data_IF_105104234663
#
_entry.id   IF_105104234663
#
_cell.length_a   1.000
_cell.length_b   1.000
_cell.length_c   1.000
_cell.angle_alpha   90.00
_cell.angle_beta   90.00
_cell.angle_gamma   90.00
#
_symmetry.space_group_name_H-M   'P 1'
#
loop_
_entity.id
_entity.type
_entity.pdbx_description
1 polymer ?
#
# COMPACT_ATOMS: atom_id res chain seq x y z
N UNK A 1 -31.55 13.28 -6.15
CA UNK A 1 -30.40 12.40 -6.13
C UNK A 1 -30.12 12.02 -7.92
N UNK A 2 -29.43 12.83 -8.62
CA UNK A 2 -29.32 12.95 -9.92
C UNK A 2 -29.26 11.28 -10.18
N UNK A 3 -29.80 10.87 -10.97
CA UNK A 3 -29.54 9.08 -11.52
C UNK A 3 -28.61 8.92 -12.39
N UNK A 4 -28.22 8.15 -12.64
CA UNK A 4 -27.30 8.00 -13.78
C UNK A 4 -27.25 8.29 -15.19
N UNK A 5 -26.07 8.59 -15.50
CA UNK A 5 -26.44 8.88 -17.05
C UNK A 5 -27.05 7.32 -17.99
N UNK A 6 -28.12 7.78 -18.63
CA UNK A 6 -28.07 6.62 -19.74
C UNK A 6 -27.31 6.86 -21.51
N UNK A 7 -26.79 7.40 -21.11
CA UNK A 7 -25.23 7.82 -22.15
C UNK A 7 -23.97 8.55 -21.98
N UNK A 8 -22.83 7.89 -21.93
CA UNK A 8 -21.44 8.67 -21.82
C UNK A 8 -20.47 8.73 -22.83
N UNK A 9 -19.48 9.24 -23.05
CA UNK A 9 -18.44 8.35 -24.07
C UNK A 9 -17.51 7.19 -23.48
N UNK A 10 -17.55 7.47 -22.10
CA UNK A 10 -16.59 6.57 -21.43
C UNK A 10 -17.06 6.13 -20.18
N UNK A 11 -17.61 4.77 -19.78
CA UNK A 11 -17.56 4.05 -18.45
C UNK A 11 -16.47 3.79 -17.64
N UNK A 12 -16.16 4.65 -16.81
CA UNK A 12 -15.02 4.08 -15.78
C UNK A 12 -15.53 3.10 -14.65
N UNK A 13 -15.85 2.20 -14.23
CA UNK A 13 -16.24 1.10 -13.39
C UNK A 13 -14.76 1.09 -12.64
N UNK A 14 -15.32 1.42 -11.04
CA UNK A 14 -14.12 1.64 -9.67
C UNK A 14 -14.01 3.12 -9.51
N UNK A 15 -14.18 3.77 -8.47
CA UNK A 15 -13.63 5.03 -8.10
C UNK A 15 -12.44 4.79 -7.31
N UNK A 16 -11.13 3.93 -7.49
CA UNK A 16 -10.25 3.78 -6.86
C UNK A 16 -9.18 4.60 -7.63
N UNK A 17 -7.85 4.49 -7.03
CA UNK A 17 -6.85 5.48 -7.64
C UNK A 17 -6.82 5.23 -8.94
N UNK A 18 -7.07 3.98 -9.52
CA UNK A 18 -6.69 3.34 -10.83
C UNK A 18 -7.95 4.09 -11.79
N UNK A 19 -8.87 4.04 -11.18
CA UNK A 19 -10.29 4.42 -12.40
C UNK A 19 -10.24 5.74 -12.30
N UNK A 20 -9.86 6.54 -10.98
CA UNK A 20 -9.68 8.40 -10.71
C UNK A 20 -8.81 8.84 -11.93
N UNK A 21 -7.85 7.98 -12.03
CA UNK A 21 -6.35 8.03 -13.15
C UNK A 21 -6.65 8.17 -14.42
N UNK A 22 -8.04 7.40 -14.71
CA UNK A 22 -7.91 6.65 -15.76
C UNK A 22 -9.40 8.46 -16.29
N UNK A 23 -10.42 8.45 -15.41
CA UNK A 23 -11.50 9.38 -15.69
C UNK A 23 -10.79 10.26 -16.09
N UNK A 24 -9.80 10.73 -15.01
CA UNK A 24 -9.00 12.23 -15.44
C UNK A 24 -8.24 12.29 -16.49
N UNK A 25 -7.54 11.75 -17.16
CA UNK A 25 -6.56 11.53 -18.35
C UNK A 25 -7.92 11.43 -19.14
N UNK A 26 -8.83 11.02 -19.81
CA UNK A 26 -9.76 11.20 -20.52
C UNK A 26 -10.41 12.38 -20.27
N UNK A 27 -11.09 12.77 -18.59
CA UNK A 27 -11.55 14.31 -19.34
C UNK A 27 -10.45 15.11 -19.60
N UNK A 28 -9.08 15.57 -19.40
CA UNK A 28 -8.42 16.07 -19.69
C UNK A 28 -8.30 15.96 -21.69
N UNK A 29 -8.48 14.79 -22.24
CA UNK A 29 -9.12 14.93 -23.45
C UNK A 29 -9.68 15.05 -23.99
N UNK A 30 -10.78 15.68 -23.27
CA UNK A 30 -12.16 15.93 -23.98
C UNK A 30 -13.51 15.09 -24.02
N UNK A 31 -12.94 13.71 -23.58
CA UNK A 31 -14.02 12.60 -23.23
C UNK A 31 -14.92 12.89 -22.22
N UNK A 32 -16.62 12.41 -22.47
CA UNK A 32 -17.69 12.61 -21.18
C UNK A 32 -17.61 11.30 -20.13
N UNK A 33 -16.97 11.34 -19.40
CA UNK A 33 -17.01 10.28 -18.43
C UNK A 33 -17.88 10.02 -17.62
N UNK A 34 -18.41 8.74 -17.34
CA UNK A 34 -19.11 8.67 -15.87
C UNK A 34 -18.28 7.39 -15.47
N UNK A 35 -18.37 7.83 -14.35
CA UNK A 35 -16.98 6.76 -12.96
C UNK A 35 -18.29 6.35 -12.11
N UNK A 36 -18.50 4.79 -12.22
CA UNK A 36 -19.59 4.47 -10.70
C UNK A 36 -18.51 3.13 -10.04
N UNK A 37 -18.97 3.16 -8.71
CA UNK A 37 -18.41 2.67 -7.89
C UNK A 37 -19.56 2.23 -6.83
N UNK A 38 -19.52 0.62 -6.31
CA UNK A 38 -20.70 0.35 -5.60
C UNK A 38 -20.12 1.21 -4.02
N UNK A 39 -19.11 1.26 -3.57
CA UNK A 39 -19.11 2.44 -2.15
C UNK A 39 -19.58 3.59 -2.29
N UNK A 40 -19.67 3.87 -0.94
CA UNK A 40 -20.32 4.97 -0.24
C UNK A 40 -19.53 6.44 -0.53
N UNK A 41 -17.89 6.22 -0.89
CA UNK A 41 -17.28 6.36 -0.97
C UNK A 41 -16.05 6.48 -2.09
N UNK A 42 -15.04 7.69 -2.78
CA UNK A 42 -14.41 7.25 -3.54
C UNK A 42 -12.56 7.20 -2.87
N UNK A 43 -11.89 5.98 -3.28
CA UNK A 43 -10.53 5.64 -2.96
C UNK A 43 -10.79 4.56 -3.00
N UNK A 44 -11.20 3.02 -3.12
CA UNK A 44 -11.19 1.63 -3.29
C UNK A 44 -10.62 1.33 -1.90
N UNK A 45 -9.23 0.42 -1.86
CA UNK A 45 -8.76 -0.09 -0.55
C UNK A 45 -8.03 1.33 0.22
N UNK A 46 -7.81 2.18 -0.62
CA UNK A 46 -7.26 3.79 0.16
C UNK A 46 -8.56 4.77 0.77
N UNK A 47 -8.91 4.63 2.20
CA UNK A 47 -9.70 4.50 3.13
C UNK A 47 -9.43 5.60 4.41
N UNK A 48 -9.93 6.47 4.75
CA UNK A 48 -9.91 6.65 6.34
C UNK A 48 -11.25 6.70 6.54
N UNK A 49 -11.23 6.06 8.01
CA UNK A 49 -12.20 6.25 8.81
C UNK A 49 -12.52 7.63 10.04
N UNK A 50 -13.24 8.57 10.34
CA UNK A 50 -13.34 9.31 11.75
C UNK A 50 -13.88 8.80 12.92
N UNK A 51 -13.23 8.21 13.47
CA UNK A 51 -13.98 7.60 14.88
C UNK A 51 -12.85 8.92 15.88
N UNK A 52 -14.16 9.21 16.85
CA UNK A 52 -14.19 10.14 18.27
C UNK A 52 -12.61 10.78 18.25
N UNK A 53 -12.18 11.78 17.01
CA UNK A 53 -11.44 12.55 17.14
C UNK A 53 -10.34 11.87 16.39
N UNK A 54 -9.95 10.65 16.09
CA UNK A 54 -9.00 9.70 15.79
C UNK A 54 -9.47 9.92 13.85
N UNK A 55 -8.03 9.52 13.18
CA UNK A 55 -8.34 9.11 11.43
C UNK A 55 -7.65 7.93 11.74
N UNK A 56 -8.30 6.69 10.89
CA UNK A 56 -7.89 5.49 10.91
C UNK A 56 -7.86 4.50 9.71
N UNK A 57 -6.73 4.80 9.12
CA UNK A 57 -6.98 3.96 7.46
C UNK A 57 -7.00 3.44 7.48
N UNK A 58 -7.81 2.03 6.86
CA UNK A 58 -8.07 1.00 6.33
C UNK A 58 -6.73 0.13 6.05
N UNK A 59 -5.95 -0.51 6.91
CA UNK A 59 -4.58 -0.69 7.08
C UNK A 59 -4.01 -0.04 6.94
N UNK A 60 -2.57 -0.51 7.13
CA UNK A 60 -1.46 0.59 7.79
C UNK A 60 -1.25 0.76 6.36
N UNK A 61 -0.94 1.84 5.52
CA UNK A 61 -1.03 1.99 4.44
C UNK A 61 0.31 3.18 4.69
N UNK A 62 1.57 3.32 3.71
CA UNK A 62 2.17 4.69 2.89
C UNK A 62 1.90 5.09 2.11
N UNK A 63 2.37 6.47 1.71
CA UNK A 63 2.42 7.58 0.52
C UNK A 63 4.19 7.79 0.16
N UNK A 64 4.40 6.95 -1.00
CA UNK A 64 5.79 7.41 -1.45
C UNK A 64 5.78 8.88 -2.38
N UNK A 65 6.62 10.04 -2.12
CA UNK A 65 6.50 11.54 -2.44
C UNK A 65 7.28 11.54 -3.64
N UNK A 66 8.11 10.51 -3.75
CA UNK A 66 8.95 10.41 -5.09
C UNK A 66 8.36 9.50 -5.95
N UNK A 67 7.25 9.00 -6.02
CA UNK A 67 6.11 8.16 -6.75
C UNK A 67 6.16 9.24 -8.08
N UNK A 68 6.37 8.94 -9.24
CA UNK A 68 6.46 9.78 -10.31
C UNK A 68 5.11 9.75 -10.98
N UNK A 69 4.34 9.25 -10.79
CA UNK A 69 2.99 9.26 -11.14
C UNK A 69 2.17 10.45 -10.24
N UNK A 70 2.14 10.00 -8.83
CA UNK A 70 1.54 11.03 -8.09
C UNK A 70 2.25 12.04 -8.25
N UNK A 71 3.74 12.66 -8.47
CA UNK A 71 4.37 13.93 -8.96
C UNK A 71 3.46 14.50 -10.02
N UNK A 72 2.80 13.56 -10.69
CA UNK A 72 2.43 14.14 -12.49
C UNK A 72 0.93 14.93 -12.38
N UNK A 73 0.17 14.29 -11.17
CA UNK A 73 -1.45 14.39 -10.47
C UNK A 73 -1.89 14.91 -9.58
N UNK A 74 -0.65 15.11 -8.83
CA UNK A 74 -0.90 15.57 -7.03
C UNK A 74 -0.49 16.64 -6.64
N UNK A 75 -1.41 17.53 -6.05
CA UNK A 75 -0.91 18.54 -5.10
C UNK A 75 0.12 17.77 -3.72
N UNK A 76 1.03 17.61 -3.65
CA UNK A 76 1.61 16.91 -2.72
C UNK A 76 2.27 18.01 -1.78
N UNK A 77 1.66 19.47 -1.71
CA UNK A 77 2.16 20.45 -0.91
C UNK A 77 0.83 20.61 -0.13
N UNK A 78 -0.50 20.57 -0.94
CA UNK A 78 -1.57 20.20 -0.71
C UNK A 78 -2.30 19.19 -0.01
N UNK A 79 -1.43 18.33 -0.07
CA UNK A 79 -1.78 16.83 0.64
C UNK A 79 -1.50 16.98 2.08
N UNK A 80 0.05 17.93 2.22
CA UNK A 80 0.70 17.44 3.52
C UNK A 80 1.17 16.40 4.20
N UNK A 81 2.27 15.90 3.51
CA UNK A 81 2.31 14.66 3.95
C UNK A 81 3.55 14.69 4.89
N UNK A 82 3.23 14.00 5.77
CA UNK A 82 4.06 14.15 7.59
C UNK A 82 4.99 12.67 6.99
N UNK A 83 6.43 13.12 6.88
CA UNK A 83 6.87 11.49 6.33
C UNK A 83 7.52 11.47 7.75
N UNK A 84 7.60 9.42 7.89
CA UNK A 84 8.01 8.61 8.98
C UNK A 84 9.93 8.91 8.95
N UNK A 85 10.30 8.39 10.04
CA UNK A 85 11.52 8.41 10.53
C UNK A 85 12.51 7.48 8.96
N UNK A 86 13.25 7.97 7.98
CA UNK A 86 14.04 7.09 7.38
C UNK A 86 14.32 6.00 8.36
N UNK A 87 14.10 4.82 8.43
CA UNK A 87 14.59 4.11 9.38
C UNK A 87 13.70 2.96 10.23
N UNK A 88 14.31 1.70 10.52
CA UNK A 88 13.53 0.90 11.03
C UNK A 88 14.30 0.68 12.75
N UNK A 89 13.13 0.62 13.67
CA UNK A 89 13.85 -0.28 15.11
C UNK A 89 13.41 -2.29 15.10
N UNK A 90 14.60 -2.67 15.16
CA UNK A 90 14.50 -4.53 15.17
C UNK A 90 14.69 -4.63 16.67
N UNK A 91 13.78 -5.29 16.79
CA UNK A 91 13.79 -5.82 18.33
C UNK A 91 13.99 -7.20 18.59
N UNK A 92 15.12 -7.53 19.13
CA UNK A 92 15.84 -8.69 19.17
C UNK A 92 16.11 -8.81 20.48
N UNK A 93 16.16 -10.00 21.43
CA UNK A 93 16.32 -10.24 22.97
C UNK A 93 16.34 -9.52 23.52
N UNK A 94 14.77 -8.35 23.34
CA UNK A 94 14.45 -7.55 24.55
C UNK A 94 15.60 -6.18 24.41
N UNK A 95 16.68 -5.99 23.22
CA UNK A 95 17.16 -4.83 22.73
C UNK A 95 16.34 -4.42 21.66
N UNK A 96 16.17 -3.39 21.74
CA UNK A 96 16.34 -2.81 20.29
C UNK A 96 17.28 -2.08 19.60
N UNK A 97 17.12 -1.90 18.24
CA UNK A 97 18.80 -1.94 17.33
C UNK A 97 17.85 -0.86 16.19
N UNK A 98 18.59 0.17 16.17
CA UNK A 98 18.20 1.30 15.08
C UNK A 98 18.68 0.71 13.72
N UNK A 99 18.17 0.72 12.92
CA UNK A 99 18.59 0.53 11.48
C UNK A 99 17.96 1.63 10.62
N UNK A 100 19.49 2.24 10.10
CA UNK A 100 18.85 3.47 8.93
C UNK A 100 20.10 3.48 7.60
N UNK A 101 20.18 4.07 6.68
CA UNK A 101 20.77 5.11 6.18
C UNK A 101 21.41 5.73 6.75
N UNK A 102 22.61 5.88 6.79
CA UNK A 102 23.89 7.18 7.80
C UNK A 102 23.70 8.36 7.43
N UNK A 103 23.44 8.24 5.78
CA UNK A 103 23.46 9.46 5.14
C UNK A 103 21.99 10.35 5.31
N UNK A 104 21.12 9.46 5.74
CA UNK A 104 19.69 10.01 6.21
C UNK A 104 19.17 10.06 7.69
N UNK A 105 20.08 9.14 8.18
CA UNK A 105 19.69 9.42 9.80
C UNK A 105 21.15 8.99 10.72
N UNK A 106 21.91 9.99 10.55
CA UNK A 106 23.54 10.27 11.02
C UNK A 106 23.58 9.23 12.18
N UNK A 107 22.64 9.67 13.20
CA UNK A 107 22.51 9.74 14.88
C UNK A 107 22.73 7.98 15.01
N UNK A 108 21.83 7.27 13.80
CA UNK A 108 21.96 5.89 13.86
C UNK A 108 22.73 5.03 13.25
N UNK A 109 24.15 5.57 12.88
CA UNK A 109 25.32 4.76 12.17
C UNK A 109 25.85 4.19 13.01
N UNK A 110 26.09 4.10 14.26
CA UNK A 110 26.75 3.29 15.19
C UNK A 110 25.83 2.15 15.37
N UNK A 111 24.47 2.20 15.81
CA UNK A 111 23.47 1.05 16.11
C UNK A 111 23.35 0.19 14.84
N UNK A 112 23.69 1.01 13.17
CA UNK A 112 23.03 0.14 12.64
C UNK A 112 23.92 -0.85 11.92
N UNK A 113 25.72 -0.44 12.50
CA UNK A 113 26.92 -1.33 12.55
C UNK A 113 27.12 -2.63 13.23
N UNK A 114 26.17 -1.93 14.89
CA UNK A 114 26.75 -2.91 15.61
C UNK A 114 25.39 -3.94 15.66
N UNK A 115 23.81 -3.71 15.32
CA UNK A 115 23.02 -4.45 15.24
C UNK A 115 23.30 -5.84 14.83
N UNK A 116 22.77 -7.03 15.63
CA UNK A 116 23.22 -8.39 15.43
C UNK A 116 22.18 -9.08 14.23
N UNK A 117 21.92 -8.40 12.91
CA UNK A 117 21.16 -8.33 11.84
C UNK A 117 22.03 -8.91 10.68
N UNK A 118 23.16 -9.49 11.28
CA UNK A 118 23.94 -10.10 10.42
C UNK A 118 25.48 -9.67 10.56
N UNK A 119 26.21 -10.84 9.62
CA UNK A 119 27.67 -10.31 9.29
C UNK A 119 27.78 -8.84 8.70
N UNK A 120 28.87 -8.01 9.03
CA UNK A 120 29.34 -6.67 8.62
C UNK A 120 29.47 -6.75 6.89
N UNK A 121 30.24 -8.01 6.36
CA UNK A 121 30.26 -8.49 4.92
C UNK A 121 28.64 -8.62 3.93
N UNK A 122 27.97 -8.67 5.20
CA UNK A 122 26.26 -8.83 4.40
C UNK A 122 25.85 -7.65 4.70
N UNK A 123 25.97 -6.63 5.38
CA UNK A 123 25.22 -6.11 5.51
C UNK A 123 26.11 -4.56 4.22
N UNK A 124 27.42 -4.54 4.18
CA UNK A 124 28.04 -4.21 3.48
C UNK A 124 27.08 -4.30 2.28
N UNK A 125 27.06 -5.45 2.09
CA UNK A 125 27.02 -5.97 0.22
C UNK A 125 25.57 -5.80 0.01
N UNK A 126 24.41 -5.72 0.98
CA UNK A 126 23.16 -5.13 0.77
C UNK A 126 23.19 -3.31 0.61
N UNK A 127 24.34 -2.30 1.31
CA UNK A 127 24.49 -1.06 1.02
C UNK A 127 24.65 -0.88 -0.07
N UNK A 128 25.93 -1.86 -0.98
CA UNK A 128 26.68 -1.70 -2.00
C UNK A 128 25.36 -2.06 -3.62
N UNK A 129 24.54 -2.82 -2.99
CA UNK A 129 23.44 -3.25 -3.81
C UNK A 129 22.66 -1.87 -4.05
N UNK A 130 21.71 -1.59 -2.86
CA UNK A 130 21.02 0.03 -2.85
C UNK A 130 21.58 0.94 -3.23
N UNK A 131 22.48 0.83 -3.14
CA UNK A 131 23.50 2.14 -4.01
C UNK A 131 23.56 1.70 -5.40
N UNK A 132 23.69 0.59 -5.97
CA UNK A 132 23.72 0.32 -7.01
C UNK A 132 22.29 0.43 -7.87
N UNK A 133 21.27 0.21 -7.24
CA UNK A 133 19.69 -0.14 -7.89
C UNK A 133 19.71 1.61 -7.92
N UNK A 134 20.29 2.41 -7.25
CA UNK A 134 19.44 3.61 -6.33
C UNK A 134 20.17 4.72 -7.91
N UNK A 135 21.46 4.38 -8.49
CA UNK A 135 22.02 5.17 -9.83
C UNK A 135 21.45 4.31 -11.06
N UNK A 136 20.90 2.84 -10.94
CA UNK A 136 20.65 2.30 -12.27
C UNK A 136 19.21 2.84 -13.05
N UNK A 137 19.57 3.22 -14.09
CA UNK A 137 18.49 3.47 -15.02
C UNK A 137 17.98 2.68 -15.58
N UNK A 138 18.01 1.18 -15.53
CA UNK A 138 17.45 0.09 -16.10
C UNK A 138 15.89 -0.47 -15.24
N UNK A 139 15.10 -0.35 -15.99
CA UNK A 139 14.02 -1.30 -15.60
C UNK A 139 14.64 -2.53 -15.59
N UNK A 140 14.93 -3.49 -14.71
CA UNK A 140 15.69 -5.08 -13.97
C UNK A 140 15.33 -5.60 -15.43
N UNK A 141 16.36 -6.05 -16.74
CA UNK A 141 16.11 -6.78 -17.50
C UNK A 141 16.76 -8.40 -16.68
N UNK A 142 17.14 -8.17 -15.45
CA UNK A 142 17.58 -9.84 -14.95
C UNK A 142 16.62 -10.86 -15.15
N UNK A 143 17.06 -12.29 -14.67
CA UNK A 143 16.01 -12.95 -14.69
C UNK A 143 15.49 -12.71 -13.12
N UNK A 144 13.72 -13.41 -13.40
CA UNK A 144 12.81 -12.84 -12.61
C UNK A 144 13.06 -14.18 -11.30
N UNK A 145 12.78 -14.12 -9.91
CA UNK A 145 13.03 -15.04 -9.30
C UNK A 145 12.31 -14.47 -8.03
N UNK A 146 11.99 -15.62 -6.89
CA UNK A 146 11.44 -15.38 -5.86
C UNK A 146 12.52 -14.15 -4.88
N UNK A 147 12.21 -13.15 -4.28
CA UNK A 147 12.72 -12.42 -3.68
C UNK A 147 13.47 -13.17 -2.57
N UNK A 148 12.79 -13.90 -1.80
CA UNK A 148 13.57 -15.10 -0.55
C UNK A 148 14.63 -15.54 -1.17
N UNK A 149 14.52 -16.29 -2.25
CA UNK A 149 15.66 -17.17 -3.09
C UNK A 149 16.50 -15.83 -3.33
N UNK A 150 16.78 -14.78 -3.79
CA UNK A 150 17.92 -14.00 -3.99
C UNK A 150 18.27 -13.44 -2.80
N UNK A 151 17.83 -12.74 -1.59
CA UNK A 151 17.86 -12.20 -0.46
C UNK A 151 18.97 -13.07 0.29
N UNK A 152 18.64 -14.66 0.38
CA UNK A 152 19.74 -15.51 0.92
C UNK A 152 20.96 -15.83 0.40
N UNK A 153 20.82 -15.90 -1.45
CA UNK A 153 22.45 -16.11 -2.04
C UNK A 153 22.94 -14.97 -1.39
N UNK A 154 22.11 -13.75 -1.79
CA UNK A 154 23.14 -12.58 -2.10
C UNK A 154 23.90 -11.74 -0.60
N UNK A 155 22.77 -11.96 0.47
CA UNK A 155 22.59 -11.53 1.98
C UNK A 155 23.09 -12.07 3.31
N UNK A 156 22.89 -13.31 2.96
CA UNK A 156 22.92 -14.63 3.66
C UNK A 156 21.47 -14.57 4.33
N UNK A 157 21.46 -15.73 5.08
CA UNK A 157 20.49 -15.70 6.08
C UNK A 157 19.88 -15.14 7.02
N UNK A 158 21.23 -14.38 7.82
CA UNK A 158 20.79 -13.58 9.20
C UNK A 158 19.98 -12.73 8.88
N UNK A 159 21.14 -11.96 8.21
CA UNK A 159 20.51 -10.05 7.50
C UNK A 159 19.16 -10.23 6.98
N UNK A 160 18.56 -11.56 6.32
CA UNK A 160 17.70 -12.03 5.48
C UNK A 160 16.15 -12.12 6.36
N UNK A 161 16.40 -12.86 7.43
CA UNK A 161 15.73 -13.62 8.61
C UNK A 161 15.58 -12.61 9.54
N UNK A 162 16.44 -11.61 9.86
CA UNK A 162 16.04 -10.90 11.20
C UNK A 162 16.39 -9.28 11.00
N UNK A 163 16.06 -8.63 9.25
CA UNK A 163 16.25 -7.36 8.98
C UNK A 163 14.90 -7.74 8.06
N UNK A 164 15.52 -7.93 7.18
CA UNK A 164 14.47 -8.17 5.77
C UNK A 164 13.22 -8.38 5.24
N UNK A 165 13.35 -9.94 5.87
CA UNK A 165 12.33 -10.15 5.89
C UNK A 165 11.10 -9.93 6.88
N UNK A 166 11.37 -9.42 8.16
CA UNK A 166 10.45 -9.00 8.94
C UNK A 166 9.96 -7.42 8.37
N UNK A 167 10.60 -7.00 7.46
CA UNK A 167 10.43 -5.69 6.94
C UNK A 167 9.60 -6.15 5.73
N UNK A 168 10.08 -6.57 4.80
CA UNK A 168 9.20 -6.92 3.55
C UNK A 168 8.02 -7.65 3.92
N UNK A 169 7.77 -8.05 4.87
CA UNK A 169 6.48 -9.05 5.01
C UNK A 169 5.71 -8.08 5.17
N UNK A 170 5.75 -7.17 5.77
CA UNK A 170 5.00 -5.88 5.79
C UNK A 170 4.65 -5.19 4.59
N UNK A 171 5.52 -5.08 3.47
CA UNK A 171 5.59 -4.76 2.63
C UNK A 171 4.90 -5.13 1.51
N UNK A 172 5.24 -6.45 1.38
CA UNK A 172 4.35 -7.39 0.22
C UNK A 172 3.21 -8.49 0.82
N UNK A 173 2.88 -7.97 2.18
CA UNK A 173 1.93 -8.76 2.97
C UNK A 173 1.91 -10.11 3.20
N UNK A 174 3.63 -10.64 3.29
CA UNK A 174 3.66 -12.45 2.98
C UNK A 174 5.00 -12.56 3.16
N UNK A 175 4.52 -13.46 4.37
CA UNK A 175 6.32 -13.87 5.32
C UNK A 175 7.15 -14.88 4.90
N UNK A 176 6.37 -15.44 2.78
CA UNK A 176 7.39 -16.14 2.43
C UNK A 176 8.11 -15.62 1.46
N UNK A 177 7.63 -14.42 1.28
CA UNK A 177 8.93 -13.43 0.43
C UNK A 177 9.07 -14.23 -0.96
N UNK A 178 7.46 -14.29 -1.82
CA UNK A 178 7.51 -15.41 -3.14
C UNK A 178 7.27 -14.00 -3.94
N UNK A 179 7.24 -13.18 -3.52
CA UNK A 179 7.05 -11.86 -4.33
C UNK A 179 8.62 -11.76 -5.59
N UNK A 180 8.27 -11.48 -6.80
CA UNK A 180 9.19 -11.12 -7.65
C UNK A 180 10.34 -10.29 -7.16
N UNK A 181 11.59 -10.77 -7.57
CA UNK A 181 12.42 -9.90 -7.02
C UNK A 181 12.80 -8.45 -7.99
N UNK A 182 11.98 -8.30 -9.26
CA UNK A 182 11.86 -7.19 -9.94
C UNK A 182 10.69 -5.95 -9.52
N UNK A 183 9.94 -6.39 -8.30
CA UNK A 183 9.26 -5.61 -7.47
C UNK A 183 9.80 -5.32 -6.19
N UNK A 184 10.25 -6.20 -5.61
CA UNK A 184 11.53 -6.08 -4.58
C UNK A 184 12.47 -4.80 -4.93
N UNK A 185 13.08 -5.16 -5.85
CA UNK A 185 13.95 -3.67 -6.71
C UNK A 185 13.09 -2.49 -6.85
N UNK A 186 12.25 -2.69 -7.36
CA UNK A 186 11.25 -1.33 -7.58
C UNK A 186 10.72 -0.43 -6.25
N UNK A 187 10.83 -1.35 -5.04
CA UNK A 187 9.98 -1.42 -3.70
C UNK A 187 11.43 -0.51 -2.63
N UNK A 188 12.43 -1.27 -2.54
CA UNK A 188 13.37 -1.40 -2.44
C UNK A 188 14.41 0.49 -3.02
N UNK A 189 13.96 0.65 -4.61
CA UNK A 189 14.18 1.88 -4.94
C UNK A 189 13.44 3.17 -4.80
N UNK A 190 12.45 3.14 -4.43
CA UNK A 190 11.52 3.95 -3.73
C UNK A 190 11.84 4.20 -2.75
N UNK A 191 11.87 3.36 -1.50
CA UNK A 191 12.20 3.42 -0.17
C UNK A 191 14.03 4.69 -0.16
N UNK A 192 14.44 4.15 -1.33
CA UNK A 192 15.73 4.96 -1.33
C UNK A 192 15.80 6.36 -1.74
N UNK A 193 14.77 6.22 -3.09
CA UNK A 193 14.39 7.80 -3.58
C UNK A 193 13.78 8.56 -2.76
N UNK A 194 13.03 8.08 -1.94
CA UNK A 194 11.83 9.03 -0.90
C UNK A 194 11.18 8.60 0.34
N UNK A 195 10.99 8.91 0.98
CA UNK A 195 11.05 9.12 2.72
C UNK A 195 9.53 9.02 2.64
N UNK A 196 8.40 7.46 2.54
CA UNK A 196 7.11 7.32 2.97
C UNK A 196 6.45 8.24 3.77
N UNK A 197 5.07 8.39 3.97
CA UNK A 197 4.60 9.15 4.47
C UNK A 197 3.08 9.39 4.93
N UNK A 198 2.38 9.78 5.16
CA UNK A 198 0.92 9.51 4.94
C UNK A 198 0.31 11.12 4.94
N UNK A 199 -0.78 11.68 4.38
CA UNK A 199 -1.03 12.83 4.20
C UNK A 199 -2.02 13.19 5.87
N UNK A 200 -1.41 14.60 6.20
CA UNK A 200 -1.95 15.28 7.57
C UNK A 200 -3.51 14.71 7.74
N UNK A 201 -4.51 14.59 6.44
CA UNK A 201 -6.18 14.43 6.94
C UNK A 201 -6.14 12.87 6.41
N UNK A 202 -5.24 11.80 6.56
CA UNK A 202 -5.61 10.52 6.51
C UNK A 202 -5.62 10.20 5.00
N UNK A 203 -4.90 9.17 4.66
CA UNK A 203 -4.37 8.39 3.72
C UNK A 203 -5.77 8.21 2.35
N UNK A 204 -7.02 8.60 2.55
CA UNK A 204 -8.12 8.78 1.75
C UNK A 204 -8.26 10.67 1.10
N UNK A 205 -7.12 11.43 1.58
CA UNK A 205 -7.26 12.48 1.10
C UNK A 205 -6.73 12.48 -0.21
N UNK A 206 -5.73 11.34 -0.70
CA UNK A 206 -5.13 11.30 -2.31
C UNK A 206 -6.31 11.04 -2.93
N UNK A 207 -7.20 9.99 -3.11
CA UNK A 207 -8.48 9.73 -4.10
C UNK A 207 -9.34 10.66 -3.79
N UNK A 208 -9.50 11.47 -2.87
CA UNK A 208 -10.30 12.59 -2.90
C UNK A 208 -9.56 14.11 -3.60
N UNK A 209 -8.48 14.28 -3.29
CA UNK A 209 -7.85 15.55 -4.14
C UNK A 209 -8.11 14.66 -5.76
N UNK A 210 -7.79 13.70 -6.43
CA UNK A 210 -7.97 13.06 -7.54
C UNK A 210 -9.32 13.20 -8.12
N UNK A 211 -10.35 12.80 -7.24
CA UNK A 211 -11.73 13.03 -7.62
C UNK A 211 -12.34 14.04 -8.00
N UNK A 212 -11.60 15.33 -7.07
CA UNK A 212 -11.87 16.90 -6.92
C UNK A 212 -11.36 17.83 -8.17
N UNK A 213 -10.68 16.59 -8.85
CA UNK A 213 -10.03 17.17 -10.66
C UNK A 213 -10.98 17.07 -11.51
N UNK A 214 -12.05 16.01 -11.34
CA UNK A 214 -12.93 15.79 -12.69
C UNK A 214 -14.38 16.72 -12.33
N UNK A 215 -15.50 16.52 -13.48
CA UNK A 215 -15.99 16.88 -14.18
C UNK A 215 -17.35 17.38 -12.87
N UNK A 216 -18.15 18.05 -12.19
CA UNK A 216 -19.20 17.59 -11.25
C UNK A 216 -20.21 17.07 -11.64
N UNK A 217 -20.71 16.23 -10.85
CA UNK A 217 -21.45 15.02 -11.56
C UNK A 217 -21.17 13.96 -12.41
N UNK A 218 -20.01 13.37 -12.37
CA UNK A 218 -19.05 12.86 -13.44
C UNK A 218 -18.98 11.22 -12.34
N UNK A 219 -19.28 11.30 -11.05
CA UNK A 219 -18.91 10.44 -10.36
C UNK A 219 -19.94 10.02 -9.59
N UNK A 220 -20.39 8.77 -9.42
CA UNK A 220 -21.43 8.02 -9.29
C UNK A 220 -21.20 6.89 -7.94
N UNK A 221 -21.59 7.14 -6.76
CA UNK A 221 -21.50 6.07 -5.64
C UNK A 221 -22.58 5.15 -5.83
N UNK A 222 -22.94 4.30 -4.48
CA UNK A 222 -24.08 3.63 -4.07
C UNK A 222 -24.20 2.68 -5.77
N UNK A 223 -23.35 2.64 -6.76
CA UNK A 223 -23.97 1.98 -7.59
C UNK A 223 -22.62 0.52 -8.53
N UNK A 224 -23.46 -0.07 -8.47
CA UNK A 224 -22.88 -1.58 -8.71
C UNK A 224 -22.85 -2.01 -10.21
N UNK A 225 -21.66 -2.38 -10.56
CA UNK A 225 -21.83 -2.50 -12.35
C UNK A 225 -22.47 -4.08 -12.46
N UNK A 226 -23.57 -4.63 -12.89
CA UNK A 226 -23.28 -5.70 -12.53
C UNK A 226 -23.09 -7.12 -13.78
N UNK A 227 -23.06 -6.33 -15.29
CA UNK A 227 -22.15 -6.61 -16.62
C UNK A 227 -21.76 -5.88 -17.37
N UNK A 228 -20.80 -6.12 -18.31
CA UNK A 228 -20.11 -5.12 -19.27
C UNK A 228 -20.07 -6.05 -20.72
N UNK A 229 -20.25 -4.86 -21.44
CA UNK A 229 -20.86 -5.24 -22.90
C UNK A 229 -19.51 -3.76 -23.88
N UNK A 230 -19.21 -4.38 -24.78
CA UNK A 230 -18.47 -3.13 -25.22
C UNK A 230 -19.04 -2.02 -25.40
N UNK A 231 -20.59 -1.60 -25.11
CA UNK A 231 -21.21 -0.18 -25.92
C UNK A 231 -22.22 0.09 -24.38
N UNK A 232 -22.19 -1.26 -23.84
CA UNK A 232 -22.74 -0.65 -22.60
C UNK A 232 -22.59 -1.31 -21.15
N UNK A 233 -22.77 -1.22 -20.06
CA UNK A 233 -22.50 -1.21 -18.60
C UNK A 233 -23.73 -1.23 -18.02
N UNK A 234 -24.33 -2.27 -17.88
CA UNK A 234 -25.36 -2.92 -16.84
C UNK A 234 -24.97 -2.77 -15.32
N UNK A 235 -25.75 -1.49 -14.52
CA UNK A 235 -25.79 -1.71 -13.16
C UNK A 235 -26.95 -2.11 -12.42
N UNK A 236 -27.23 -1.74 -11.18
CA UNK A 236 -28.63 -2.33 -10.23
C UNK A 236 -29.37 -0.97 -10.61
N UNK A 237 -28.81 0.23 -10.96
CA UNK A 237 -29.91 1.46 -11.39
C UNK A 237 -30.10 1.68 -12.88
N UNK A 238 -29.87 0.46 -13.55
CA UNK A 238 -30.24 0.69 -14.49
C UNK A 238 -28.96 0.73 -15.83
N UNK A 239 -29.41 0.89 -17.31
CA UNK A 239 -27.90 0.47 -18.18
C UNK A 239 -27.54 1.83 -18.61
N UNK A 240 -26.16 1.60 -18.76
CA UNK A 240 -25.18 3.14 -18.87
C UNK A 240 -24.97 2.81 -20.44
N UNK A 241 -25.18 3.11 -21.55
CA UNK A 241 -24.45 3.06 -23.25
C UNK A 241 -23.07 3.97 -23.11
N UNK A 242 -22.34 3.04 -23.79
CA UNK A 242 -21.29 4.22 -24.20
C UNK A 242 -20.42 3.29 -24.71
N UNK A 243 -19.41 4.00 -25.65
CA UNK A 243 -18.25 3.88 -26.76
C UNK A 243 -17.34 2.97 -25.83
N UNK A 244 -16.82 3.18 -24.97
CA UNK A 244 -16.12 2.65 -24.46
C UNK A 244 -16.12 2.25 -22.72
N UNK A 245 -15.07 1.35 -22.44
CA UNK A 245 -15.00 0.62 -20.94
C UNK A 245 -13.92 1.01 -20.16
N UNK A 246 -13.83 1.46 -19.01
CA UNK A 246 -12.36 1.05 -17.95
C UNK A 246 -13.19 0.32 -17.12
N UNK A 247 -12.52 -1.13 -17.06
CA UNK A 247 -12.45 -2.16 -15.60
C UNK A 247 -11.21 -1.52 -14.76
N UNK A 248 -11.68 -1.00 -13.54
CA UNK A 248 -10.83 -0.28 -12.52
C UNK A 248 -11.03 -0.67 -11.16
N UNK A 249 -11.80 -1.62 -11.12
CA UNK A 249 -11.93 -2.45 -10.08
C UNK A 249 -10.77 -3.09 -9.66
N UNK A 250 -11.02 -3.88 -8.26
CA UNK A 250 -9.78 -5.12 -7.70
C UNK A 250 -9.87 -6.10 -8.62
N UNK A 251 -9.00 -7.00 -8.28
CA UNK A 251 -8.61 -8.00 -9.50
C UNK A 251 -9.94 -9.00 -8.99
N UNK A 252 -10.32 -8.78 -8.06
CA UNK A 252 -11.39 -9.88 -7.66
C UNK A 252 -12.68 -9.80 -8.55
N UNK A 253 -13.13 -8.68 -8.19
CA UNK A 253 -14.04 -7.67 -8.92
C UNK A 253 -14.13 -7.64 -10.20
N UNK A 254 -13.11 -7.11 -10.54
CA UNK A 254 -12.81 -7.13 -12.65
C UNK A 254 -12.95 -8.91 -12.70
N UNK A 255 -12.53 -9.96 -12.38
CA UNK A 255 -12.74 -11.63 -12.82
C UNK A 255 -14.10 -11.86 -12.67
N UNK A 256 -14.88 -11.26 -11.91
CA UNK A 256 -16.32 -11.69 -11.91
C UNK A 256 -17.24 -10.54 -13.06
N UNK A 257 -16.32 -9.88 -13.23
CA UNK A 257 -16.72 -8.52 -14.65
C UNK A 257 -16.64 -9.61 -15.77
N UNK A 258 -15.68 -10.18 -15.99
CA UNK A 258 -14.67 -10.64 -17.11
C UNK A 258 -14.40 -11.97 -16.54
N UNK A 259 -15.08 -13.27 -17.34
CA UNK A 259 -14.97 -14.31 -16.36
C UNK A 259 -13.88 -15.20 -16.79
N UNK A 260 -13.04 -14.72 -18.33
CA UNK A 260 -12.24 -15.02 -19.38
C UNK A 260 -10.77 -14.29 -18.65
N UNK A 261 -11.04 -13.35 -17.77
CA UNK A 261 -9.75 -12.54 -17.06
C UNK A 261 -9.10 -13.54 -16.12
N UNK A 262 -7.78 -13.86 -16.38
CA UNK A 262 -7.02 -14.13 -15.31
C UNK A 262 -6.36 -13.19 -14.48
N UNK A 263 -6.44 -13.46 -13.07
CA UNK A 263 -6.27 -12.55 -12.30
C UNK A 263 -4.93 -13.19 -11.06
N UNK A 264 -4.36 -12.42 -10.03
CA UNK A 264 -3.27 -12.95 -9.47
C UNK A 264 -4.06 -12.96 -8.36
N UNK A 265 -4.14 -13.84 -7.46
CA UNK A 265 -4.54 -13.82 -5.92
C UNK A 265 -4.12 -12.42 -4.91
N UNK A 266 -5.13 -12.43 -3.93
CA UNK A 266 -4.26 -11.42 -3.34
C UNK A 266 -3.45 -11.61 -1.47
N UNK A 267 -2.95 -10.99 -1.00
CA UNK A 267 -2.56 -10.95 0.08
C UNK A 267 -3.19 -10.56 0.75
N UNK A 268 -3.81 -10.65 2.09
CA UNK A 268 -4.66 -10.48 3.13
C UNK A 268 -3.65 -9.62 4.58
N UNK A 269 -4.59 -8.43 5.15
CA UNK A 269 -3.46 -8.07 5.92
C UNK A 269 -4.98 -8.01 6.94
N UNK A 270 -4.62 -7.71 8.57
CA UNK A 270 -5.16 -7.18 9.50
C UNK A 270 -4.30 -6.24 10.40
N UNK A 271 -5.06 -4.99 10.30
CA UNK A 271 -4.46 -3.73 11.38
C UNK A 271 -5.58 -3.84 12.44
N UNK A 272 -4.72 -3.13 13.56
CA UNK A 272 -5.42 -3.07 14.66
C UNK A 272 -4.86 -1.49 15.00
N UNK A 273 -5.24 -0.41 15.65
CA UNK A 273 -5.74 0.62 16.43
C UNK A 273 -5.57 0.26 17.76
N UNK A 274 -4.69 1.11 18.32
CA UNK A 274 -4.46 1.09 20.11
C UNK A 274 -4.40 3.16 20.14
N UNK A 275 -4.38 3.18 21.34
CA UNK A 275 -4.19 4.04 22.18
C UNK A 275 -4.02 4.09 22.98
N UNK A 276 -2.64 4.12 23.21
CA UNK A 276 -1.16 4.18 24.51
C UNK A 276 -1.87 5.25 25.61
N UNK A 277 -1.83 4.53 26.89
CA UNK A 277 -1.78 5.78 28.16
C UNK A 277 -0.22 6.15 27.89
N UNK A 278 0.61 6.39 27.56
CA UNK A 278 1.62 7.00 27.67
C UNK A 278 2.21 7.92 26.62
N UNK A 279 2.84 8.90 26.65
CA UNK A 279 3.71 9.70 25.56
C UNK A 279 3.95 8.83 24.35
N UNK A 280 4.11 9.24 22.93
CA UNK A 280 4.66 8.48 22.15
C UNK A 280 5.92 8.68 21.85
N UNK A 281 6.94 9.02 22.68
CA UNK A 281 8.06 9.94 22.59
C UNK A 281 8.51 9.17 24.00
N UNK A 282 7.73 8.11 25.02
CA UNK A 282 8.34 6.79 25.15
C UNK A 282 8.54 5.62 24.35
N UNK A 283 7.87 5.85 23.54
CA UNK A 283 7.88 4.68 22.52
C UNK A 283 9.00 4.37 22.00
N UNK A 284 9.10 5.29 21.15
CA UNK A 284 10.03 5.63 20.23
C UNK A 284 10.80 6.81 19.84
N UNK A 285 10.78 7.15 21.46
CA UNK A 285 12.21 8.40 21.31
C UNK A 285 11.38 9.37 20.72
N UNK A 286 9.85 9.77 20.21
CA UNK A 286 9.29 10.65 19.79
C UNK A 286 9.77 10.38 17.83
N UNK A 287 10.74 9.17 17.72
CA UNK A 287 10.55 9.58 16.46
C UNK A 287 9.29 8.28 16.41
N UNK A 288 9.09 8.83 15.00
CA UNK A 288 8.43 8.00 14.13
C UNK A 288 8.19 7.03 12.80
N UNK A 289 8.81 5.43 13.91
CA UNK A 289 10.03 4.62 13.15
C UNK A 289 8.91 3.37 13.24
N UNK A 290 8.91 3.17 12.00
CA UNK A 290 8.31 1.48 12.41
C UNK A 290 9.34 0.57 13.21
N UNK A 291 8.45 -0.08 14.21
CA UNK A 291 9.33 -1.46 14.73
C UNK A 291 8.65 -2.69 14.59
N UNK A 292 9.91 -3.81 14.23
CA UNK A 292 9.91 -4.88 13.24
C UNK A 292 10.04 -6.20 14.81
N UNK A 293 9.94 -7.10 14.59
CA UNK A 293 10.61 -8.13 15.58
C UNK A 293 11.51 -9.20 14.71
N UNK A 294 12.97 -8.72 14.99
CA UNK A 294 13.92 -9.40 14.36
C UNK A 294 14.13 -10.94 14.53
N UNK A 295 12.99 -11.76 15.36
CA UNK A 295 12.95 -12.94 15.90
C UNK A 295 12.02 -13.35 14.98
N UNK A 296 10.79 -12.79 14.34
CA UNK A 296 9.36 -13.57 14.16
C UNK A 296 9.86 -14.82 13.41
N UNK A 297 10.75 -14.51 12.31
CA UNK A 297 10.78 -15.78 11.39
C UNK A 297 12.12 -16.18 11.54
N UNK A 298 12.99 -16.70 12.90
CA UNK A 298 13.60 -17.33 13.22
C UNK A 298 12.94 -18.64 13.95
N UNK A 299 11.56 -19.22 13.79
CA UNK A 299 10.57 -19.78 14.71
C UNK A 299 9.50 -20.35 13.46
N UNK A 300 8.38 -20.96 13.80
CA UNK A 300 7.00 -21.01 12.86
C UNK A 300 6.63 -19.30 12.62
N UNK A 301 6.22 -19.44 11.02
CA UNK A 301 5.83 -18.10 10.39
C UNK A 301 4.55 -17.81 11.23
N UNK A 302 3.58 -18.28 11.69
CA UNK A 302 2.40 -18.59 12.06
C UNK A 302 2.29 -18.44 13.46
N UNK A 303 3.40 -18.34 14.08
CA UNK A 303 3.82 -18.04 15.14
C UNK A 303 2.88 -17.16 16.15
N UNK A 304 1.53 -17.40 17.47
CA UNK A 304 0.41 -16.72 17.20
C UNK A 304 1.13 -16.07 18.99
N UNK A 305 2.46 -16.23 19.28
CA UNK A 305 2.79 -15.44 20.40
C UNK A 305 3.51 -13.42 19.50
N UNK A 306 3.71 -14.13 18.39
CA UNK A 306 4.12 -12.90 17.48
C UNK A 306 4.11 -12.51 16.10
N UNK A 307 2.37 -12.12 16.35
CA UNK A 307 1.49 -12.09 15.50
C UNK A 307 2.43 -10.72 14.22
N UNK A 308 2.76 -9.94 15.08
CA UNK A 308 2.80 -8.58 13.88
C UNK A 308 3.85 -8.68 13.37
N UNK A 309 3.74 -7.92 11.85
CA UNK A 309 5.07 -7.78 11.05
C UNK A 309 5.17 -6.28 11.06
N UNK A 310 4.53 -5.35 11.53
CA UNK A 310 5.28 -4.46 12.11
C UNK A 310 4.31 -3.32 13.10
N UNK A 311 5.06 -2.05 13.53
CA UNK A 311 4.16 -1.32 14.09
C UNK A 311 4.54 0.04 14.07
N UNK A 312 3.83 0.81 14.47
CA UNK A 312 4.40 2.50 14.37
C UNK A 312 3.53 3.55 15.42
N UNK A 313 4.02 4.26 15.95
CA UNK A 313 3.39 5.55 16.62
C UNK A 313 2.77 6.46 15.63
N UNK A 314 1.84 6.17 15.22
CA UNK A 314 1.23 7.09 14.15
C UNK A 314 0.94 8.91 14.19
N UNK A 315 1.00 9.18 15.62
CA UNK A 315 0.87 10.53 16.30
C UNK A 315 2.56 11.24 16.32
N UNK A 316 3.25 10.48 16.07
CA UNK A 316 4.92 10.69 16.23
C UNK A 316 5.22 11.43 14.85
N UNK A 317 4.75 11.10 13.76
CA UNK A 317 4.71 11.24 12.31
C UNK A 317 3.51 12.80 11.81
N UNK A 318 2.28 11.97 11.98
CA UNK A 318 1.19 12.73 12.05
C UNK A 318 0.14 13.19 13.24
N UNK A 319 0.61 14.18 13.92
CA UNK A 319 -0.32 14.64 15.18
C UNK A 319 -1.98 14.84 14.98
N UNK A 320 -2.01 14.68 13.69
CA UNK A 320 -3.70 15.31 13.05
C UNK A 320 -4.02 14.02 13.51
N UNK A 321 -3.50 13.00 13.27
CA UNK A 321 -4.36 11.56 13.64
C UNK A 321 -4.97 11.24 14.89
N UNK A 322 -4.56 12.08 15.82
CA UNK A 322 -5.36 11.93 16.81
C UNK A 322 -5.91 12.96 17.95
N UNK A 323 -6.86 13.43 18.08
CA UNK A 323 -7.06 14.86 18.65
C UNK A 323 -6.75 14.65 19.96
N UNK A 324 -6.23 15.95 20.58
CA UNK A 324 -6.17 16.33 22.04
C UNK A 324 -4.50 15.48 22.40
N UNK A 325 -3.73 15.48 21.63
CA UNK A 325 -2.55 15.05 22.31
C UNK A 325 -2.06 13.58 22.65
N UNK A 326 -3.43 12.34 21.71
CA UNK A 326 -3.51 11.45 22.33
C UNK A 326 -2.07 10.91 21.53
N UNK A 327 -1.72 9.55 22.22
CA UNK A 327 -0.68 8.28 20.94
C UNK A 327 -1.32 7.58 20.46
N UNK A 328 -1.54 7.55 19.39
CA UNK A 328 -2.10 6.25 18.38
C UNK A 328 -1.05 5.52 17.84
N UNK A 329 -1.38 4.74 17.81
CA UNK A 329 -0.89 2.92 17.22
C UNK A 329 -1.37 2.66 16.35
N UNK A 330 -0.69 2.18 15.00
CA UNK A 330 -1.05 1.52 13.92
C UNK A 330 -0.12 -0.21 13.60
N UNK A 331 -0.79 -1.33 14.20
CA UNK A 331 -0.25 -2.24 14.41
C UNK A 331 -0.79 -3.34 13.07
N UNK A 332 0.44 -4.16 12.41
CA UNK A 332 -0.52 -5.07 11.19
C UNK A 332 0.38 -6.51 11.69
N UNK A 333 -0.50 -7.29 11.32
CA UNK A 333 -0.57 -8.89 10.68
C UNK A 333 -0.37 -9.93 9.05
N UNK A 334 0.21 -10.40 8.77
CA UNK A 334 -0.18 -10.73 7.72
C UNK A 334 -1.32 -11.74 7.66
N UNK A 335 -2.44 -11.56 7.12
CA UNK A 335 -3.72 -12.70 6.89
C UNK A 335 -4.85 -11.62 7.46
N UNK A 336 -5.78 -12.42 8.19
CA UNK A 336 -7.07 -11.72 8.36
C UNK A 336 -7.40 -12.66 9.73
N UNK A 337 -7.63 -11.96 10.52
CA UNK A 337 -7.40 -11.94 11.76
C UNK A 337 -8.94 -11.21 12.35
N UNK A 338 -9.53 -11.61 13.05
CA UNK A 338 -10.88 -11.08 13.49
C UNK A 338 -11.52 -11.23 15.05
N UNK A 339 -10.45 -12.26 15.89
CA UNK A 339 -10.73 -12.87 16.91
C UNK A 339 -10.44 -11.67 17.69
N UNK A 340 -10.98 -11.79 19.59
CA UNK A 340 -10.64 -11.02 20.62
C UNK A 340 -9.42 -11.66 20.82
N UNK A 341 -9.15 -13.16 20.72
CA UNK A 341 -7.83 -13.66 21.37
C UNK A 341 -6.63 -13.37 20.31
N UNK A 342 -7.31 -13.02 19.18
CA UNK A 342 -6.06 -12.34 18.20
C UNK A 342 -5.59 -11.01 18.63
N UNK A 343 -6.43 -10.10 19.41
CA UNK A 343 -5.96 -8.74 19.19
C UNK A 343 -5.43 -9.07 21.24
N UNK A 344 -5.98 -9.86 21.58
CA UNK A 344 -4.81 -10.46 23.21
C UNK A 344 -3.43 -10.69 22.46
N UNK A 345 -3.16 -10.99 21.83
CA UNK A 345 -2.09 -11.79 21.31
C UNK A 345 -1.46 -10.50 20.66
N UNK A 346 -1.69 -9.79 19.84
CA UNK A 346 -1.25 -8.39 19.31
C UNK A 346 -0.66 -7.42 20.29
N UNK A 347 -1.77 -7.14 21.53
CA UNK A 347 -1.29 -6.12 22.58
C UNK A 347 -0.33 -6.93 23.50
N UNK A 348 -0.23 -8.49 23.89
CA UNK A 348 0.92 -8.78 24.44
C UNK A 348 2.62 -8.77 23.32
N UNK A 349 2.25 -8.89 22.20
CA UNK A 349 3.76 -8.79 21.35
C UNK A 349 3.91 -7.51 21.51
N UNK A 350 2.97 -6.53 21.66
CA UNK A 350 2.90 -4.49 21.50
C UNK A 350 4.05 -4.34 22.76
N UNK A 351 3.55 -5.05 24.14
CA UNK A 351 4.31 -5.10 25.39
C UNK A 351 5.55 -5.71 24.96
N UNK A 352 6.01 -6.18 24.27
CA UNK A 352 7.36 -6.77 24.31
C UNK A 352 8.06 -5.95 23.59
N UNK A 353 7.44 -5.16 22.13
CA UNK A 353 8.31 -4.54 21.07
C UNK A 353 8.78 -3.47 21.81
N UNK A 354 7.36 -2.39 22.60
CA UNK A 354 8.03 -1.16 22.82
C UNK A 354 8.41 -1.07 24.71
N UNK A 355 8.25 -2.76 25.10
CA UNK A 355 8.80 -2.44 26.47
C UNK A 355 7.74 -1.79 27.57
N UNK A 356 6.56 -1.46 27.21
CA UNK A 356 5.78 -0.75 27.73
C UNK A 356 4.54 -2.09 28.45
N UNK A 357 3.98 -1.36 30.00
CA UNK A 357 2.49 -3.06 30.00
C UNK A 357 1.70 -2.12 28.83
N UNK A 358 0.87 -2.79 28.49
CA UNK A 358 -0.04 -2.58 27.37
C UNK A 358 -1.78 -3.26 27.93
N UNK A 359 -1.85 -3.18 29.07
CA UNK A 359 -3.12 -3.50 29.75
C UNK A 359 -4.31 -2.34 30.08
N UNK A 360 -3.58 -1.27 29.93
CA UNK A 360 -4.19 0.20 29.91
C UNK A 360 -4.22 0.66 28.88
N UNK A 361 -3.91 0.28 27.78
CA UNK A 361 -4.06 0.83 26.32
C UNK A 361 -5.40 0.20 25.62
N UNK A 362 -6.41 1.10 25.04
CA UNK A 362 -7.76 1.10 24.50
C UNK A 362 -7.27 0.70 23.27
N UNK A 363 -8.16 0.03 23.11
CA UNK A 363 -8.46 -0.88 21.93
C UNK A 363 -8.96 0.14 20.77
N UNK A 364 -9.12 0.48 19.36
CA UNK A 364 -10.10 1.55 18.72
C UNK A 364 -10.45 0.41 18.05
N UNK A 365 -10.01 -0.04 17.00
CA UNK A 365 -10.43 -0.41 15.53
C UNK A 365 -9.61 -2.05 15.32
N UNK A 366 -10.14 -2.37 14.53
CA UNK A 366 -9.49 -4.29 13.77
C UNK A 366 -9.92 -3.88 12.23
N UNK A 367 -9.04 -4.00 11.56
CA UNK A 367 -9.38 -3.92 10.12
C UNK A 367 -8.90 -5.17 9.07
N UNK A 368 -10.13 -5.96 9.19
CA UNK A 368 -9.31 -6.94 8.51
C UNK A 368 -9.37 -7.11 7.03
N UNK A 369 -8.85 -7.32 6.21
CA UNK A 369 -8.13 -6.63 4.55
C UNK A 369 -8.15 -8.00 4.10
N UNK A 370 -8.83 -8.60 3.09
CA UNK A 370 -8.90 -10.67 2.46
C UNK A 370 -8.22 -9.66 1.42
N UNK A 371 -8.37 -8.71 0.81
CA UNK A 371 -8.09 -8.41 -0.85
C UNK A 371 -6.94 -7.11 -0.36
N UNK A 372 -6.16 -7.02 0.29
CA UNK A 372 -5.16 -5.70 0.62
C UNK A 372 -4.45 -5.46 -0.75
N UNK A 373 -3.55 -6.76 -1.63
CA UNK A 373 -2.29 -6.45 -1.93
C UNK A 373 -2.41 -7.78 -3.22
N UNK A 374 -2.61 -7.36 -4.54
CA UNK A 374 -2.23 -8.75 -5.31
C UNK A 374 -1.16 -8.83 -5.56
N UNK A 375 -1.01 -10.22 -4.96
CA UNK A 375 0.10 -11.24 -5.52
C UNK A 375 1.19 -11.13 -6.62
N UNK A 376 2.57 -10.88 -6.61
CA UNK A 376 3.41 -10.83 -8.09
C UNK A 376 4.56 -11.80 -7.73
N UNK A 377 4.07 -12.46 -7.82
CA UNK A 377 5.11 -14.08 -7.82
C UNK A 377 5.88 -14.05 -9.14
N UNK A 378 7.36 -14.38 -9.48
CA UNK A 378 7.78 -14.65 -10.68
C UNK A 378 7.32 -15.82 -11.26
N UNK A 379 7.35 -15.30 -12.41
CA UNK A 379 7.92 -14.49 -13.40
C UNK A 379 6.77 -13.35 -13.36
N UNK A 380 6.90 -12.11 -13.13
CA UNK A 380 5.96 -11.20 -13.10
C UNK A 380 6.21 -10.30 -14.40
N UNK A 381 5.63 -10.17 -15.15
CA UNK A 381 5.54 -8.77 -16.22
C UNK A 381 5.28 -7.35 -15.35
N UNK A 382 6.04 -6.74 -15.38
CA UNK A 382 5.53 -5.02 -14.50
C UNK A 382 4.43 -4.47 -15.47
N UNK A 383 4.45 -4.63 -16.47
CA UNK A 383 3.72 -3.39 -17.54
C UNK A 383 2.72 -4.69 -17.95
N UNK A 384 1.56 -5.00 -17.65
CA UNK A 384 0.35 -5.91 -18.28
C UNK A 384 -0.27 -5.06 -19.70
N UNK A 385 -0.77 -5.83 -20.36
CA UNK A 385 -1.48 -5.57 -21.23
C UNK A 385 -3.02 -4.63 -20.16
N UNK A 386 -3.65 -3.59 -20.93
CA UNK A 386 -4.83 -3.14 -20.11
C UNK A 386 -5.84 -3.19 -21.24
N UNK A 387 -5.62 -3.87 -22.69
CA UNK A 387 -6.50 -3.88 -23.17
C UNK A 387 -7.05 -5.21 -23.06
N UNK A 388 -8.05 -5.52 -23.23
CA UNK A 388 -9.07 -6.80 -23.14
C UNK A 388 -9.46 -7.37 -24.28
N UNK A 389 -10.22 -6.00 -25.41
CA UNK A 389 -11.61 -6.51 -26.62
C UNK A 389 -11.76 -5.17 -26.67
N UNK A 390 -11.73 -5.02 -27.78
CA UNK A 390 -12.44 -3.92 -28.56
C UNK A 390 -13.28 -2.87 -27.48
N UNK A 391 -13.12 -1.73 -27.10
CA UNK A 391 -13.63 -0.95 -26.55
C UNK A 391 -13.54 -0.98 -25.22
N UNK A 392 -12.74 -2.21 -24.84
CA UNK A 392 -12.98 -2.72 -23.12
C UNK A 392 -11.88 -2.67 -22.52
N UNK A 393 -11.05 -1.23 -21.76
CA UNK A 393 -9.90 -1.66 -20.87
C UNK A 393 -9.83 -1.58 -19.26
N UNK A 394 -8.72 -2.22 -18.75
CA UNK A 394 -8.90 -2.53 -17.65
C UNK A 394 -7.86 -1.58 -17.41
N UNK A 395 -7.87 -1.58 -15.73
CA UNK A 395 -6.64 -0.55 -14.84
C UNK A 395 -6.81 -1.19 -13.49
N UNK A 396 -5.61 -1.02 -13.10
CA UNK A 396 -5.60 -1.41 -11.26
C UNK A 396 -3.56 -1.82 -11.19
N UNK A 397 -3.69 -2.03 -9.88
CA UNK A 397 -2.62 -2.17 -9.37
C UNK A 397 -1.61 -3.65 -9.88
N UNK A 398 -2.87 -5.00 -9.72
CA UNK A 398 -2.63 -5.95 -10.64
C UNK A 398 -1.74 -5.76 -11.89
N UNK A 399 -2.26 -4.96 -12.47
CA UNK A 399 -1.58 -4.56 -14.38
C UNK A 399 -0.66 -4.03 -14.27
N UNK A 400 0.17 -3.70 -12.80
CA UNK A 400 1.96 -2.69 -12.73
C UNK A 400 2.18 -3.86 -11.40
N UNK A 401 3.20 -2.56 -10.97
CA UNK A 401 3.47 -3.01 -9.46
C UNK A 401 2.60 -2.43 -8.50
N UNK A 402 2.27 -3.64 -7.77
CA UNK A 402 1.39 -3.64 -6.68
C UNK A 402 1.87 -2.13 -5.66
N UNK A 403 1.16 -1.35 -5.79
CA UNK A 403 1.22 0.16 -5.12
C UNK A 403 0.18 1.50 -5.86
N UNK A 404 0.64 2.08 -4.82
CA UNK A 404 -0.54 3.20 -5.62
C UNK A 404 0.22 4.00 -6.54
N UNK A 405 1.59 4.29 -6.92
CA UNK A 405 2.26 4.35 -8.38
C UNK A 405 1.91 3.43 -9.66
N UNK A 406 1.68 2.60 -9.12
CA UNK A 406 1.32 1.12 -10.28
C UNK A 406 -0.52 0.98 -10.48
N UNK A 407 -1.04 1.83 -9.86
CA UNK A 407 -2.71 1.87 -9.48
C UNK A 407 -2.68 3.08 -10.67
N UNK A 408 -2.11 4.37 -10.47
CA UNK A 408 -2.03 5.55 -10.61
C UNK A 408 -1.56 5.09 -12.09
N UNK A 409 -0.48 4.55 -12.63
CA UNK A 409 0.15 4.37 -14.19
C UNK A 409 -0.48 3.68 -14.83
N UNK A 410 -1.04 2.39 -14.33
CA UNK A 410 -2.28 1.47 -14.86
C UNK A 410 -3.56 2.30 -15.45
N UNK A 411 -3.96 3.19 -14.61
CA UNK A 411 -4.95 3.86 -15.23
C UNK A 411 -5.13 5.02 -16.33
N UNK A 412 -3.51 5.98 -16.28
CA UNK A 412 -2.92 6.30 -16.97
C UNK A 412 -2.81 5.80 -18.60
N UNK A 413 -2.43 4.77 -18.56
CA UNK A 413 -2.08 3.84 -19.62
C UNK A 413 -3.40 2.84 -19.73
N UNK A 414 -4.31 2.90 -19.47
CA UNK A 414 -5.63 2.30 -20.53
C UNK A 414 -6.14 3.64 -20.89
N UNK A 415 -6.32 4.66 -20.08
CA UNK A 415 -6.85 5.65 -20.57
C UNK A 415 -5.99 6.25 -22.18
N UNK A 416 -4.58 5.99 -22.13
CA UNK A 416 -4.22 6.43 -23.16
C UNK A 416 -4.09 5.72 -24.54
N UNK A 417 -4.14 4.19 -23.94
CA UNK A 417 -4.71 3.39 -24.61
C UNK A 417 -6.04 3.08 -25.40
N UNK A 418 -6.68 4.10 -24.87
CA UNK A 418 -8.25 4.11 -25.33
C UNK A 418 -7.96 5.37 -26.23
N UNK A 419 -7.93 6.48 -25.97
CA UNK A 419 -7.43 7.61 -26.77
C UNK A 419 -6.84 7.31 -27.84
N UNK A 420 -5.86 6.01 -27.94
CA UNK A 420 -5.14 6.06 -29.64
C UNK A 420 -6.32 4.66 -29.95
N UNK A 421 -6.59 4.28 -29.67
CA UNK A 421 -7.59 3.28 -30.22
C UNK A 421 -9.00 4.15 -30.77
N UNK A 422 -9.31 5.38 -30.39
CA UNK A 422 -10.25 5.96 -31.17
C UNK A 422 -9.84 7.06 -31.95
N UNK A 423 -8.58 6.63 -32.47
CA UNK A 423 -7.84 7.80 -33.38
C UNK A 423 -8.12 6.90 -34.92
#
# INVERSE_FOLDING_TARGET
MSGIPSKTDVVVIGAGVAGLAAARRLSIAGREVCVIDASDEVGGRIRTDQVDGLLLDRGFQLYNPSYSEGISVLDLKALDVKSFTPGVVVSIDGRNYKMADPKREPTWAIDSLLAPVGKISSKLKFARYAVGLAISKSKSASYDQRTDAFLRASFGTDLTDVLLRPFLAGVFLEPELATSKRFFDIALKSFISGTPGVPSAGMQAIPRQLAAQLPSGSIHLDVTAQAVARTMVRTDLGDIRCRSVVIATNARSAALLIPSLKVPPSNAVTTWYHLADCPGSELTEGKSTLVIDGKKFRGPLDDPSRPLVNTVVMTNSAPSYASNGRTLISSSATGVHSSTQAELGVRSHLAALYKVPTGNWTHVATYPIPDALPMMAPPHDIEQSVRLSDGVYIAGDYREVSSTNGALASGRRAAEALLTDDL
#
